data_IF_679390454018
#
_entry.id   IF_679390454018
#
_cell.length_a   1.000
_cell.length_b   1.000
_cell.length_c   1.000
_cell.angle_alpha   90.00
_cell.angle_beta   90.00
_cell.angle_gamma   90.00
#
_symmetry.space_group_name_H-M   'P 1'
#
loop_
_entity.id
_entity.type
_entity.pdbx_description
1 polymer ?
#
# COMPACT_ATOMS: atom_id res chain seq x y z
N UNK A 1 -12.60 11.77 -8.33
CA UNK A 1 -11.73 11.41 -9.10
C UNK A 1 -9.95 11.31 -8.51
N UNK A 2 -9.40 10.06 -9.35
CA UNK A 2 -7.72 9.99 -8.74
C UNK A 2 -6.91 11.25 -8.82
N UNK A 3 -7.25 11.56 -10.52
CA UNK A 3 -6.03 12.75 -10.63
C UNK A 3 -6.26 13.82 -9.89
N UNK A 4 -7.82 14.11 -9.70
CA UNK A 4 -7.61 15.44 -8.87
C UNK A 4 -7.36 14.99 -7.23
N UNK A 5 -7.29 14.24 -6.92
CA UNK A 5 -6.78 13.74 -6.04
C UNK A 5 -5.24 13.64 -5.35
N UNK A 6 -4.58 13.22 -6.59
CA UNK A 6 -3.24 13.79 -6.77
C UNK A 6 -2.68 14.66 -6.53
N UNK A 7 -3.46 15.70 -7.48
CA UNK A 7 -2.90 17.00 -7.76
C UNK A 7 -2.60 17.69 -6.37
N UNK A 8 -4.50 17.59 -5.89
CA UNK A 8 -4.33 18.01 -4.43
C UNK A 8 -2.89 17.62 -3.39
N UNK A 9 -2.73 16.36 -3.43
CA UNK A 9 -1.99 16.08 -2.52
C UNK A 9 -0.62 16.61 -2.65
N UNK A 10 -0.17 17.13 -3.86
CA UNK A 10 0.86 18.01 -4.21
C UNK A 10 1.27 18.98 -3.68
N UNK A 11 0.01 19.55 -3.35
CA UNK A 11 0.29 21.63 -2.64
C UNK A 11 0.65 21.22 -1.53
N UNK A 12 1.45 22.69 -1.30
CA UNK A 12 2.02 22.22 -0.13
C UNK A 12 1.48 22.43 1.18
N UNK A 13 -0.05 23.39 0.97
CA UNK A 13 -1.11 23.96 2.02
C UNK A 13 -1.24 22.52 2.16
N UNK A 14 -2.38 22.47 3.64
CA UNK A 14 -3.47 21.65 4.34
C UNK A 14 -4.39 21.85 3.56
N UNK A 15 -5.23 20.80 3.32
CA UNK A 15 -6.39 21.17 3.05
C UNK A 15 -7.54 20.30 3.87
N UNK A 16 -8.58 20.17 3.59
CA UNK A 16 -9.14 18.93 4.07
C UNK A 16 -9.15 18.13 3.60
N UNK A 17 -9.25 18.15 2.22
CA UNK A 17 -9.07 16.93 1.40
C UNK A 17 -8.28 15.93 1.18
N UNK A 18 -6.78 16.81 1.65
CA UNK A 18 -5.41 16.25 2.07
C UNK A 18 -5.43 15.57 3.11
N UNK A 19 -6.03 16.41 4.22
CA UNK A 19 -6.01 15.81 5.76
C UNK A 19 -7.11 14.66 5.81
N UNK A 20 -8.39 14.22 4.83
CA UNK A 20 -9.47 13.08 5.14
C UNK A 20 -8.39 12.22 4.63
N UNK A 21 -7.59 12.47 2.93
CA UNK A 21 -6.78 11.49 2.72
C UNK A 21 -5.75 10.44 3.95
N UNK A 22 -5.04 11.85 4.07
CA UNK A 22 -4.40 11.22 5.55
C UNK A 22 -4.46 10.63 6.47
N UNK A 23 -5.75 10.73 6.66
CA UNK A 23 -6.47 9.83 7.86
C UNK A 23 -6.72 8.46 7.78
N UNK A 24 -7.41 8.48 6.36
CA UNK A 24 -7.40 6.80 5.44
C UNK A 24 -6.32 6.71 5.60
N UNK A 25 -5.13 6.79 5.15
CA UNK A 25 -3.95 5.93 4.86
C UNK A 25 -3.13 6.12 6.62
N UNK A 26 -3.45 6.76 7.49
CA UNK A 26 -3.04 6.12 8.93
C UNK A 26 -4.07 4.99 9.71
N UNK A 27 -5.00 5.12 9.10
CA UNK A 27 -6.27 3.98 9.68
C UNK A 27 -6.03 2.45 8.61
N UNK A 28 -5.16 3.01 7.42
CA UNK A 28 -4.82 1.38 6.54
C UNK A 28 -3.64 1.05 6.98
N UNK A 29 -2.87 1.99 8.00
CA UNK A 29 -1.29 1.69 8.35
C UNK A 29 -1.41 0.72 9.46
N UNK A 30 -2.45 1.51 10.24
CA UNK A 30 -2.53 0.76 11.48
C UNK A 30 -3.02 -0.38 11.80
N UNK A 31 -4.36 -0.71 10.49
CA UNK A 31 -4.66 -2.00 10.19
C UNK A 31 -3.40 -3.23 9.51
N UNK A 32 -2.52 -2.59 8.71
CA UNK A 32 -1.84 -3.20 8.16
C UNK A 32 -0.62 -3.74 9.27
N UNK A 33 -0.34 -3.25 10.42
CA UNK A 33 -0.08 -3.27 11.51
C UNK A 33 -0.19 -4.13 12.02
N UNK A 34 -1.37 -3.91 12.71
CA UNK A 34 -2.11 -4.98 13.36
C UNK A 34 -1.87 -6.88 12.61
N UNK A 35 -2.19 -6.88 11.51
CA UNK A 35 -2.13 -7.66 10.16
C UNK A 35 -0.91 -8.23 10.21
N UNK A 36 -0.34 -7.92 10.31
CA UNK A 36 1.86 -8.26 9.88
C UNK A 36 1.97 -8.62 11.04
N UNK A 37 1.40 -7.82 12.57
CA UNK A 37 1.87 -8.40 13.79
C UNK A 37 1.13 -10.04 13.83
N UNK A 38 0.05 -10.06 13.33
CA UNK A 38 -0.92 -11.36 13.85
C UNK A 38 -0.37 -12.41 12.95
N UNK A 39 0.32 -12.05 11.75
CA UNK A 39 1.22 -12.97 10.46
C UNK A 39 2.04 -13.32 11.32
N UNK A 40 3.14 -12.16 11.90
CA UNK A 40 4.45 -13.18 12.34
C UNK A 40 4.25 -13.53 13.64
N UNK A 41 3.35 -13.80 14.82
CA UNK A 41 3.31 -14.72 15.60
C UNK A 41 2.66 -15.80 15.34
N UNK A 42 2.01 -16.06 13.75
CA UNK A 42 1.66 -17.23 13.37
C UNK A 42 2.47 -18.31 12.62
N UNK A 43 3.76 -17.54 12.41
CA UNK A 43 4.82 -17.65 11.65
C UNK A 43 4.79 -17.64 10.11
N UNK A 44 4.09 -16.78 9.70
CA UNK A 44 3.24 -16.93 8.38
C UNK A 44 4.15 -15.94 7.79
N UNK A 45 5.01 -14.38 8.42
CA UNK A 45 6.02 -14.02 7.85
C UNK A 45 7.18 -13.89 8.59
N UNK A 46 8.55 -13.38 7.92
CA UNK A 46 9.72 -13.31 9.01
C UNK A 46 9.82 -13.05 10.40
N UNK A 47 10.12 -13.79 11.28
CA UNK A 47 10.32 -12.56 12.44
C UNK A 47 11.43 -11.80 12.47
N UNK A 48 10.47 -10.77 13.21
CA UNK A 48 12.31 -9.69 13.38
C UNK A 48 11.69 -8.53 12.10
N UNK A 49 10.30 -9.15 11.26
CA UNK A 49 10.62 -8.09 10.47
C UNK A 49 10.17 -6.59 10.33
N UNK A 50 10.75 -5.77 9.94
CA UNK A 50 10.33 -4.19 9.96
C UNK A 50 8.78 -3.88 9.19
N UNK A 51 7.80 -4.13 10.38
CA UNK A 51 6.45 -4.13 9.97
C UNK A 51 6.26 -2.73 9.36
N UNK A 52 6.21 -1.51 10.02
CA UNK A 52 6.73 -0.02 9.45
C UNK A 52 6.80 -0.30 7.86
N UNK A 53 8.45 -0.82 7.58
CA UNK A 53 8.60 -0.48 6.40
C UNK A 53 7.85 -1.35 5.68
N UNK A 54 7.63 -3.11 5.94
CA UNK A 54 6.27 -3.56 5.10
C UNK A 54 4.85 -2.47 4.55
N UNK A 55 4.44 -2.39 6.15
CA UNK A 55 3.24 -1.75 5.34
C UNK A 55 3.27 -0.38 4.25
N UNK A 56 4.45 0.33 4.80
CA UNK A 56 4.64 1.39 3.65
C UNK A 56 4.70 1.09 2.30
N UNK A 57 5.81 -0.12 2.37
CA UNK A 57 5.73 -0.76 0.70
C UNK A 57 4.26 -1.30 0.39
N UNK A 58 3.59 -1.86 1.30
CA UNK A 58 1.99 -2.14 0.87
C UNK A 58 1.59 -1.03 -0.12
N UNK A 59 1.67 0.01 1.23
CA UNK A 59 0.88 1.07 0.66
C UNK A 59 1.12 1.78 -0.80
N UNK A 60 2.43 1.70 -0.81
CA UNK A 60 3.18 2.64 -1.71
C UNK A 60 3.00 1.44 -2.99
N UNK A 61 3.20 0.31 -2.73
CA UNK A 61 2.07 -0.49 -4.40
C UNK A 61 0.90 0.04 -4.37
N UNK A 62 0.02 0.21 -3.63
CA UNK A 62 -1.00 0.00 -4.04
C UNK A 62 -1.42 1.63 -4.80
N UNK A 63 -0.97 2.74 -4.01
CA UNK A 63 -0.48 3.55 -5.36
C UNK A 63 0.54 3.74 -5.75
N UNK A 64 0.89 3.19 -6.49
CA UNK A 64 2.05 3.10 -7.22
C UNK A 64 1.37 2.44 -8.72
N UNK A 65 0.00 1.40 -8.52
CA UNK A 65 -0.12 0.65 -9.44
C UNK A 65 -1.53 1.48 -9.96
N UNK A 66 -2.18 2.21 -8.96
CA UNK A 66 -3.31 3.45 -9.25
C UNK A 66 -2.76 4.13 -10.55
N UNK A 67 -1.71 4.93 -10.01
CA UNK A 67 -0.80 6.04 -10.52
C UNK A 67 -0.41 5.52 -12.03
N UNK A 68 0.18 4.06 -12.27
CA UNK A 68 0.27 3.82 -13.57
C UNK A 68 -0.60 3.69 -14.41
N UNK A 69 -1.67 3.01 -13.53
CA UNK A 69 -3.21 2.75 -14.69
C UNK A 69 -3.78 3.98 -15.30
N UNK A 70 -3.46 5.47 -14.81
CA UNK A 70 -3.69 6.29 -14.73
C UNK A 70 -3.08 6.76 -16.13
N UNK A 71 -1.58 6.68 -15.72
CA UNK A 71 -0.76 6.99 -16.81
C UNK A 71 -0.74 6.16 -18.04
N UNK A 72 -0.99 5.23 -18.05
CA UNK A 72 -0.89 4.46 -19.31
C UNK A 72 -2.53 4.02 -19.73
N UNK A 73 -3.23 4.05 -19.26
CA UNK A 73 -4.78 4.14 -19.67
C UNK A 73 -4.85 2.78 -19.59
N UNK A 74 -4.77 2.24 -18.86
CA UNK A 74 -4.87 0.34 -18.78
C UNK A 74 -6.17 0.05 -18.42
N UNK A 75 -6.68 -0.53 -19.27
CA UNK A 75 -7.88 -1.11 -19.92
C UNK A 75 -8.51 -2.73 -19.03
N UNK A 76 -8.57 -2.51 -17.50
CA UNK A 76 -8.75 -3.34 -16.86
C UNK A 76 -7.42 -4.40 -16.73
N UNK A 77 -6.41 -4.08 -16.68
CA UNK A 77 -5.32 -5.13 -16.79
C UNK A 77 -4.74 -4.44 -14.94
N UNK A 78 -4.93 -3.40 -14.39
CA UNK A 78 -4.80 -3.67 -13.09
C UNK A 78 -4.99 -4.32 -11.92
N UNK A 79 -5.74 -5.14 -12.43
CA UNK A 79 -6.10 -6.28 -11.18
C UNK A 79 -5.28 -7.35 -11.48
N UNK A 80 -4.77 -7.82 -12.54
CA UNK A 80 -3.94 -8.95 -13.14
C UNK A 80 -2.65 -8.30 -12.42
N UNK A 81 -2.09 -7.03 -13.04
CA UNK A 81 -0.85 -6.90 -11.89
C UNK A 81 -0.81 -6.87 -10.60
N UNK A 82 -1.70 -6.00 -10.36
CA UNK A 82 -1.79 -6.01 -8.85
C UNK A 82 -1.75 -7.22 -8.30
N UNK A 83 -2.23 -8.75 -8.44
CA UNK A 83 -1.90 -10.23 -7.84
C UNK A 83 -0.63 -10.49 -8.33
N UNK A 84 0.01 -9.73 -9.24
CA UNK A 84 1.21 -9.78 -9.72
C UNK A 84 2.34 -9.51 -8.72
N UNK A 85 2.05 -8.16 -8.22
CA UNK A 85 2.74 -7.03 -7.33
C UNK A 85 2.79 -7.94 -5.81
N UNK A 86 1.68 -8.40 -5.48
CA UNK A 86 1.40 -8.70 -4.21
C UNK A 86 1.67 -10.20 -3.98
N UNK A 87 1.83 -10.97 -4.94
CA UNK A 87 2.82 -11.82 -5.26
C UNK A 87 3.97 -12.25 -4.73
N UNK A 88 4.88 -10.93 -5.17
CA UNK A 88 6.29 -10.27 -5.22
C UNK A 88 6.51 -9.85 -3.58
N UNK A 89 5.65 -9.13 -3.34
CA UNK A 89 5.19 -8.70 -1.89
C UNK A 89 5.34 -10.08 -0.92
N UNK A 90 4.52 -10.68 -1.29
CA UNK A 90 3.89 -11.72 0.03
C UNK A 90 5.59 -12.76 -0.14
N UNK A 91 5.97 -13.14 -1.10
CA UNK A 91 7.48 -13.71 -1.48
C UNK A 91 7.90 -13.00 -0.58
N UNK A 92 8.40 -11.72 -0.15
CA UNK A 92 9.51 -10.98 0.01
C UNK A 92 9.28 -11.28 2.04
N UNK A 93 8.11 -10.97 2.06
CA UNK A 93 8.03 -10.68 3.87
C UNK A 93 7.54 -12.04 4.60
N UNK A 94 7.54 -13.37 3.41
CA UNK A 94 7.48 -14.80 4.19
C UNK A 94 8.45 -15.56 4.59
N UNK A 95 8.08 -16.03 5.71
CA UNK A 95 8.58 -16.82 6.63
C UNK A 95 9.72 -17.77 5.87
N UNK A 96 11.23 -18.11 6.27
CA UNK A 96 11.91 -19.09 5.29
C UNK A 96 12.30 -20.23 6.04
N UNK A 97 11.29 -20.14 7.05
CA UNK A 97 11.58 -21.43 8.17
C UNK A 97 10.36 -22.69 7.67
#
# INVERSE_FOLDING_TARGET
>A
VPRVIFNELQLPDDTPLKNSVRGILERYRQLLMRLLGAAESRGLIASGIDKAAAGMLFIGAVQGLIMQSMLVRDNGRMPADAERVFALYRNAIRSTS
#
